data_IF_983295038950
#
_entry.id   IF_983295038950
#
_cell.length_a   1.000
_cell.length_b   1.000
_cell.length_c   1.000
_cell.angle_alpha   90.00
_cell.angle_beta   90.00
_cell.angle_gamma   90.00
#
_symmetry.space_group_name_H-M   'P 1'
#
loop_
_entity.id
_entity.type
_entity.pdbx_description
1 polymer ?
#
# COMPACT_ATOMS: atom_id res chain seq x y z
N UNK A 1 11.35 25.07 -9.33
CA UNK A 1 11.76 26.40 -8.13
C UNK A 1 11.36 25.27 -7.20
N UNK A 2 12.14 25.34 -5.93
CA UNK A 2 12.02 24.95 -4.86
C UNK A 2 10.93 25.58 -4.27
N UNK A 3 9.69 25.32 -3.95
CA UNK A 3 8.70 25.81 -3.56
C UNK A 3 8.50 26.31 -1.81
N UNK A 4 8.59 27.47 -1.85
CA UNK A 4 8.60 27.75 0.05
C UNK A 4 7.83 27.36 0.60
N UNK A 5 7.86 27.10 2.28
CA UNK A 5 6.92 27.12 2.82
C UNK A 5 5.73 28.48 2.82
N UNK A 6 4.34 28.27 3.26
CA UNK A 6 3.70 29.30 3.44
C UNK A 6 3.82 29.84 4.99
N UNK A 7 4.39 31.22 4.76
CA UNK A 7 5.28 31.62 6.39
C UNK A 7 3.78 31.93 7.40
N UNK A 8 2.60 32.14 6.60
CA UNK A 8 1.48 31.97 7.64
C UNK A 8 1.24 30.44 8.05
N UNK A 9 1.18 29.76 7.07
CA UNK A 9 0.82 28.40 7.30
C UNK A 9 2.21 28.03 8.45
N UNK A 10 3.36 28.70 8.69
CA UNK A 10 4.22 28.17 9.70
C UNK A 10 4.02 28.64 10.95
N UNK A 11 3.61 30.12 11.38
CA UNK A 11 3.15 30.70 12.02
C UNK A 11 1.64 29.90 12.60
N UNK A 12 0.54 29.64 12.08
CA UNK A 12 -0.62 29.49 12.74
C UNK A 12 -0.21 27.71 13.01
N UNK A 13 0.68 27.02 12.31
CA UNK A 13 1.05 25.69 12.86
C UNK A 13 1.97 25.61 14.28
N UNK A 14 2.54 26.95 14.96
CA UNK A 14 3.26 27.12 15.55
C UNK A 14 2.49 27.34 16.74
N UNK A 15 1.59 28.37 16.65
CA UNK A 15 0.68 29.09 17.62
C UNK A 15 -0.26 28.10 18.12
N UNK A 16 -0.87 27.26 17.26
CA UNK A 16 -1.70 26.05 17.49
C UNK A 16 -0.71 24.46 18.50
N UNK A 17 0.18 25.02 18.44
CA UNK A 17 1.13 23.86 19.56
C UNK A 17 1.69 24.68 20.69
N UNK A 18 1.43 26.58 20.92
CA UNK A 18 1.47 26.93 21.75
C UNK A 18 2.61 27.16 22.10
N UNK A 19 3.79 26.94 21.02
CA UNK A 19 5.02 27.20 20.56
C UNK A 19 5.76 29.04 20.55
N UNK A 20 6.48 29.28 21.65
CA UNK A 20 7.42 30.22 21.15
C UNK A 20 8.16 30.19 19.93
N UNK A 21 8.23 31.31 19.45
CA UNK A 21 9.67 30.87 18.47
C UNK A 21 10.98 30.50 18.89
N UNK A 22 11.66 30.51 20.15
CA UNK A 22 12.48 30.56 20.39
C UNK A 22 12.10 28.50 20.98
N UNK A 23 11.56 28.45 21.71
CA UNK A 23 11.15 26.92 21.66
C UNK A 23 10.83 26.10 20.51
N UNK A 24 10.31 26.68 19.73
CA UNK A 24 10.45 26.10 18.19
C UNK A 24 11.86 25.80 17.34
N UNK A 25 12.85 26.91 17.83
CA UNK A 25 14.28 27.27 17.02
C UNK A 25 14.94 25.93 17.55
N UNK A 26 14.63 26.12 19.19
CA UNK A 26 15.29 24.88 19.74
C UNK A 26 15.34 23.28 19.47
N UNK A 27 13.73 23.21 19.50
CA UNK A 27 13.39 22.04 19.02
C UNK A 27 13.81 21.73 17.69
N UNK A 28 13.90 22.43 16.54
CA UNK A 28 14.31 22.03 15.24
C UNK A 28 15.47 21.96 14.79
N UNK A 29 16.92 22.98 16.27
CA UNK A 29 18.04 22.90 16.34
C UNK A 29 18.48 23.81 15.51
N UNK A 30 17.68 25.41 15.35
CA UNK A 30 17.90 26.48 14.59
C UNK A 30 18.38 27.80 15.31
N UNK A 31 18.51 28.72 14.84
CA UNK A 31 18.63 29.96 15.50
C UNK A 31 16.74 30.47 15.85
N UNK A 32 16.66 31.07 16.57
CA UNK A 32 15.10 31.69 16.43
C UNK A 32 15.34 32.89 15.38
N UNK A 33 15.89 33.80 15.04
CA UNK A 33 16.46 34.79 13.55
C UNK A 33 15.94 33.73 12.32
N UNK A 34 16.33 32.33 12.56
CA UNK A 34 16.21 32.16 11.28
C UNK A 34 14.26 31.34 11.21
N UNK A 35 14.08 30.97 12.66
CA UNK A 35 12.68 31.09 12.56
C UNK A 35 11.81 32.64 12.35
N UNK A 36 11.96 33.38 12.56
CA UNK A 36 11.24 35.17 11.92
C UNK A 36 11.75 35.11 10.62
N UNK A 37 12.95 34.57 10.00
CA UNK A 37 12.98 35.07 9.02
C UNK A 37 11.80 33.73 7.89
N UNK A 38 12.01 32.93 8.54
CA UNK A 38 10.50 31.80 7.62
C UNK A 38 9.24 32.14 7.66
N UNK A 39 8.93 32.82 9.03
CA UNK A 39 7.69 33.49 9.26
C UNK A 39 7.56 34.36 8.51
N UNK A 40 8.37 35.62 8.34
CA UNK A 40 8.40 36.49 7.15
C UNK A 40 8.25 36.23 5.46
N UNK A 41 8.99 35.30 5.87
CA UNK A 41 9.02 34.80 4.18
C UNK A 41 10.68 35.48 3.65
N UNK A 42 11.21 36.38 4.41
CA UNK A 42 12.61 36.44 4.15
C UNK A 42 13.30 35.42 3.58
N UNK A 43 13.12 34.63 4.19
CA UNK A 43 14.67 32.77 4.00
C UNK A 43 13.37 31.83 3.88
N UNK A 44 13.77 30.94 2.44
CA UNK A 44 13.90 29.87 2.24
C UNK A 44 14.30 28.42 3.60
N UNK A 45 13.02 27.62 4.08
CA UNK A 45 13.52 26.77 5.03
C UNK A 45 14.57 25.66 4.40
N UNK A 46 15.50 25.48 4.63
CA UNK A 46 16.47 24.26 4.33
C UNK A 46 15.89 22.85 4.41
N UNK A 47 16.01 22.11 3.42
CA UNK A 47 15.47 20.38 3.82
C UNK A 47 15.75 19.83 5.11
N UNK A 48 16.54 20.11 5.90
CA UNK A 48 16.86 19.45 7.12
C UNK A 48 15.74 20.14 8.30
N UNK A 49 16.15 20.89 8.10
CA UNK A 49 14.99 22.20 9.22
C UNK A 49 13.41 21.92 8.30
N UNK A 50 13.37 21.92 7.46
CA UNK A 50 12.00 21.35 7.13
C UNK A 50 11.44 20.07 7.47
N UNK A 51 12.27 19.42 7.32
CA UNK A 51 11.80 17.69 7.98
C UNK A 51 11.87 17.61 9.67
N UNK A 52 12.96 18.48 10.24
CA UNK A 52 12.23 18.54 11.61
C UNK A 52 11.08 19.20 11.99
N UNK A 53 10.60 20.54 11.16
CA UNK A 53 9.65 20.99 11.50
C UNK A 53 8.21 20.76 11.45
N UNK A 54 8.62 19.41 10.48
CA UNK A 54 7.15 18.72 10.30
C UNK A 54 7.23 17.24 11.28
N UNK A 55 8.16 16.94 11.98
CA UNK A 55 8.04 15.72 12.97
C UNK A 55 7.67 16.88 14.35
N UNK A 56 8.72 18.06 14.81
CA UNK A 56 8.42 18.82 15.71
C UNK A 56 7.09 19.35 15.94
N UNK A 57 6.02 19.77 14.61
CA UNK A 57 5.04 20.20 14.54
C UNK A 57 4.16 19.19 14.27
N UNK A 58 4.42 18.04 14.57
CA UNK A 58 3.14 16.77 14.23
C UNK A 58 2.88 17.30 13.53
N UNK A 59 2.94 17.80 11.93
CA UNK A 59 1.93 18.09 10.97
C UNK A 59 3.00 17.76 9.95
N UNK A 60 1.88 17.55 8.36
CA UNK A 60 2.27 17.08 7.15
C UNK A 60 2.54 18.63 6.54
N UNK A 61 3.65 17.44 5.26
CA UNK A 61 3.81 18.77 4.57
C UNK A 61 3.13 19.49 3.87
N UNK A 62 1.57 19.49 3.46
CA UNK A 62 0.69 20.15 2.95
C UNK A 62 0.18 21.35 4.39
N UNK A 63 0.18 21.19 5.14
CA UNK A 63 0.10 21.61 6.34
C UNK A 63 1.09 23.23 6.11
N UNK A 64 2.54 22.90 5.86
CA UNK A 64 3.37 24.04 5.77
C UNK A 64 3.43 24.85 3.97
N UNK A 65 3.00 23.85 3.34
CA UNK A 65 3.22 23.96 1.68
C UNK A 65 2.28 24.71 0.97
N UNK A 66 0.87 23.99 1.30
CA UNK A 66 -0.27 24.30 1.04
C UNK A 66 -0.67 23.04 -0.52
N UNK A 67 0.51 22.33 -0.84
CA UNK A 67 0.63 21.42 -1.66
C UNK A 67 -0.20 20.31 -1.25
N UNK A 68 -1.44 20.00 -2.03
CA UNK A 68 -2.10 18.73 -2.24
C UNK A 68 -1.14 17.28 -1.65
N UNK A 69 -1.41 16.44 -1.22
CA UNK A 69 -1.40 14.69 -1.34
C UNK A 69 -1.31 14.79 -2.56
N UNK A 70 -0.46 13.71 -3.18
CA UNK A 70 -0.69 13.39 -4.90
C UNK A 70 0.24 14.25 -5.76
N UNK A 71 0.59 15.29 -5.60
CA UNK A 71 0.95 15.92 -6.43
C UNK A 71 2.77 16.51 -6.26
N UNK A 72 3.01 16.02 -5.27
CA UNK A 72 5.00 15.53 -5.24
C UNK A 72 5.24 15.80 -6.20
N UNK A 73 6.52 15.82 -6.23
CA UNK A 73 8.07 15.83 -6.77
C UNK A 73 9.01 15.20 -5.91
N UNK A 74 9.80 14.27 -7.24
CA UNK A 74 10.91 14.12 -6.14
C UNK A 74 11.89 14.76 -5.36
N UNK A 75 12.05 16.37 -5.59
CA UNK A 75 12.32 17.35 -4.85
C UNK A 75 11.57 17.07 -3.69
N UNK A 76 10.06 17.36 -3.83
CA UNK A 76 9.01 17.30 -2.46
C UNK A 76 9.81 16.24 -1.62
N UNK A 77 9.65 14.98 -2.26
CA UNK A 77 9.63 13.54 -1.61
C UNK A 77 10.76 13.69 -0.75
N UNK A 78 11.99 14.23 -1.39
CA UNK A 78 13.25 14.25 -0.55
C UNK A 78 13.53 15.35 0.64
N UNK A 79 13.05 16.46 0.38
CA UNK A 79 12.88 17.73 1.39
C UNK A 79 11.74 16.99 2.32
N UNK A 80 10.62 16.63 2.46
CA UNK A 80 9.69 16.14 3.64
C UNK A 80 10.31 15.17 4.27
N UNK A 81 11.64 14.05 3.45
CA UNK A 81 11.97 13.61 4.12
C UNK A 81 13.39 13.75 5.27
N UNK A 82 13.74 15.39 4.93
CA UNK A 82 14.50 15.88 5.59
C UNK A 82 16.36 15.82 5.27
N UNK A 83 16.10 15.65 3.96
CA UNK A 83 17.68 15.16 3.40
C UNK A 83 17.83 16.39 2.18
N UNK A 84 19.49 16.51 2.61
CA UNK A 84 19.85 17.56 1.41
C UNK A 84 20.25 16.81 0.27
N UNK A 85 20.57 17.39 -0.63
CA UNK A 85 21.36 16.66 -2.31
C UNK A 85 22.25 15.82 -1.59
N UNK A 86 22.93 16.58 -1.01
CA UNK A 86 24.41 16.16 -0.97
C UNK A 86 24.38 14.81 -0.05
N UNK A 87 23.56 14.69 1.26
CA UNK A 87 22.81 13.47 2.01
C UNK A 87 22.43 12.42 1.55
N UNK A 88 21.72 12.48 0.38
CA UNK A 88 20.92 11.65 -0.40
C UNK A 88 22.18 10.86 -1.28
N UNK A 89 22.99 11.65 -2.18
CA UNK A 89 23.87 11.15 -3.24
C UNK A 89 24.94 10.39 -2.21
N UNK A 90 25.29 10.62 -0.66
CA UNK A 90 25.49 10.06 0.44
C UNK A 90 25.36 9.01 0.27
N UNK A 91 23.98 9.10 1.06
CA UNK A 91 23.70 7.68 1.19
C UNK A 91 23.18 6.66 -0.19
N UNK A 92 23.03 7.13 -0.82
CA UNK A 92 22.92 6.68 -2.19
C UNK A 92 23.92 5.67 -2.57
N UNK A 93 25.23 6.23 -2.36
CA UNK A 93 26.37 5.87 -3.06
C UNK A 93 26.51 4.73 -2.02
N UNK A 94 26.52 4.25 -0.87
CA UNK A 94 26.68 3.44 0.14
C UNK A 94 25.61 2.03 0.07
N UNK A 95 24.45 2.34 -1.11
CA UNK A 95 23.57 1.32 -1.06
C UNK A 95 24.08 0.15 -2.14
N UNK A 96 23.69 -1.02 -2.24
CA UNK A 96 23.94 -1.87 -3.28
C UNK A 96 23.72 -1.82 -4.35
N UNK A 97 24.44 -2.32 -4.94
CA UNK A 97 24.37 -1.35 -6.95
C UNK A 97 24.44 -0.38 -6.75
N UNK A 98 24.74 0.80 -6.49
CA UNK A 98 25.41 1.90 -6.60
C UNK A 98 26.63 1.78 -7.15
N UNK A 99 27.25 0.63 -7.20
CA UNK A 99 28.43 0.59 -7.89
C UNK A 99 28.25 0.85 -9.58
N UNK A 100 29.17 1.94 -10.23
CA UNK A 100 29.22 2.28 -11.96
C UNK A 100 28.03 3.75 -11.60
N UNK A 101 26.91 3.86 -10.87
CA UNK A 101 26.23 5.00 -11.33
C UNK A 101 26.77 6.08 -11.21
N UNK A 102 27.64 6.71 -10.37
CA UNK A 102 29.05 7.74 -9.66
C UNK A 102 27.58 8.75 -9.57
N UNK A 103 26.82 8.31 -8.25
CA UNK A 103 26.23 9.49 -7.87
C UNK A 103 26.37 10.46 -6.90
N UNK A 104 26.43 11.55 -7.74
CA UNK A 104 26.28 12.73 -7.04
C UNK A 104 25.38 13.49 -6.82
N UNK A 105 25.48 14.88 -6.23
CA UNK A 105 24.11 15.97 -5.75
C UNK A 105 24.14 16.77 -6.99
N UNK A 106 24.56 16.79 -8.13
CA UNK A 106 24.22 17.40 -8.96
C UNK A 106 23.40 16.39 -9.69
N UNK A 107 24.09 15.14 -9.96
CA UNK A 107 22.88 14.55 -10.86
C UNK A 107 21.69 14.14 -9.99
N UNK A 108 21.77 14.05 -8.51
CA UNK A 108 20.18 14.15 -7.68
C UNK A 108 19.57 15.35 -8.19
N UNK A 109 20.19 16.49 -8.33
CA UNK A 109 19.05 17.72 -8.83
C UNK A 109 18.92 17.78 -9.90
N UNK A 110 19.51 17.39 -11.22
CA UNK A 110 19.54 17.27 -12.80
C UNK A 110 17.68 15.91 -12.61
N UNK A 111 18.08 15.08 -11.59
CA UNK A 111 16.77 13.96 -11.75
C UNK A 111 15.60 14.48 -11.06
N UNK A 112 16.04 15.43 -10.45
CA UNK A 112 14.83 16.42 -9.23
C UNK A 112 14.51 17.32 -10.84
N UNK A 113 15.15 18.31 -11.58
CA UNK A 113 14.34 19.06 -12.23
C UNK A 113 14.24 18.54 -13.61
N UNK A 114 13.83 17.62 -13.55
CA UNK A 114 13.45 16.78 -15.53
C UNK A 114 15.16 17.25 -16.24
N UNK A 115 16.14 17.40 -15.68
CA UNK A 115 17.39 17.60 -16.40
C UNK A 115 18.14 16.31 -16.65
N UNK A 116 18.56 16.48 -17.93
CA UNK A 116 19.24 15.30 -18.48
C UNK A 116 20.79 15.06 -17.46
N UNK A 117 20.65 13.87 -16.96
CA UNK A 117 21.43 13.08 -16.41
C UNK A 117 22.67 12.35 -17.13
N UNK A 118 24.00 12.68 -16.77
CA UNK A 118 25.11 12.36 -17.78
C UNK A 118 25.55 10.68 -17.15
N UNK A 119 25.59 10.36 -18.51
CA UNK A 119 26.28 8.71 -18.53
C UNK A 119 25.33 7.92 -18.82
N UNK A 120 25.66 6.35 -19.65
CA UNK A 120 25.29 5.75 -20.42
C UNK A 120 24.05 4.94 -19.96
N UNK A 121 24.57 4.50 -18.42
CA UNK A 121 23.13 3.81 -17.23
C UNK A 121 22.38 4.35 -16.98
N UNK A 122 22.45 5.62 -17.15
CA UNK A 122 21.30 6.08 -16.73
C UNK A 122 20.00 6.55 -18.01
N UNK A 123 20.35 5.87 -18.84
CA UNK A 123 19.95 5.58 -20.45
C UNK A 123 18.44 4.59 -19.95
N UNK A 124 18.97 3.13 -19.15
CA UNK A 124 18.30 2.37 -19.16
C UNK A 124 17.50 1.90 -17.86
N UNK A 125 16.10 2.30 -18.54
CA UNK A 125 14.86 1.38 -17.48
C UNK A 125 14.84 0.87 -16.49
N UNK A 126 15.89 -0.44 -16.67
CA UNK A 126 15.78 -1.16 -15.16
C UNK A 126 16.92 -0.51 -14.21
N UNK A 127 18.20 0.16 -14.81
CA UNK A 127 18.92 1.19 -14.18
C UNK A 127 18.29 2.33 -13.16
N UNK A 128 17.14 2.74 -13.75
CA UNK A 128 16.22 4.15 -13.37
C UNK A 128 14.99 3.21 -12.38
N UNK A 129 14.76 2.02 -12.34
CA UNK A 129 13.76 1.03 -11.54
C UNK A 129 14.86 0.60 -10.26
N UNK A 130 16.00 0.76 -10.33
CA UNK A 130 17.04 0.11 -9.11
C UNK A 130 17.06 1.87 -8.13
N UNK A 131 17.29 2.46 -9.60
CA UNK A 131 17.47 4.22 -8.81
C UNK A 131 16.26 4.38 -7.79
N UNK A 132 15.17 4.38 -8.27
CA UNK A 132 13.93 4.47 -7.70
C UNK A 132 13.65 3.33 -6.03
N UNK A 133 14.02 2.88 -6.21
CA UNK A 133 13.80 1.82 -4.94
C UNK A 133 14.79 2.38 -4.30
N UNK A 134 16.25 2.55 -4.10
CA UNK A 134 17.17 3.04 -3.49
C UNK A 134 16.83 4.47 -2.68
N UNK A 135 16.04 5.21 -3.95
CA UNK A 135 15.39 6.80 -3.40
C UNK A 135 14.01 6.48 -2.63
N UNK A 136 13.18 5.14 -2.69
CA UNK A 136 11.97 5.14 -1.56
C UNK A 136 12.62 4.69 -0.36
N UNK A 137 13.76 3.91 -0.38
CA UNK A 137 14.59 3.72 1.10
C UNK A 137 14.99 4.63 1.60
N UNK A 138 15.90 5.77 1.18
CA UNK A 138 16.62 6.88 1.63
C UNK A 138 15.30 7.70 1.84
N UNK A 139 13.93 7.86 1.34
CA UNK A 139 13.18 9.17 1.49
C UNK A 139 12.09 8.32 2.21
N UNK A 140 11.97 7.15 2.67
CA UNK A 140 11.23 6.56 4.14
C UNK A 140 9.95 6.26 3.46
N UNK A 141 9.80 6.26 1.99
CA UNK A 141 8.45 6.45 1.25
C UNK A 141 8.12 5.10 0.17
N UNK A 142 6.89 4.26 0.42
CA UNK A 142 6.90 3.40 -0.85
C UNK A 142 7.65 3.55 -1.97
N UNK A 143 7.84 2.80 -2.76
CA UNK A 143 8.45 2.76 -4.22
C UNK A 143 7.54 3.01 -5.19
N UNK A 144 6.41 2.95 -5.02
CA UNK A 144 5.35 3.38 -5.61
C UNK A 144 5.56 4.98 -5.99
N UNK A 145 5.26 6.05 -4.98
CA UNK A 145 5.28 7.32 -4.50
C UNK A 145 6.44 7.90 -5.25
N UNK A 146 7.46 6.88 -5.73
CA UNK A 146 8.73 7.43 -6.04
C UNK A 146 8.30 7.38 -7.72
N UNK A 147 7.55 6.41 -7.88
CA UNK A 147 7.41 5.85 -9.39
C UNK A 147 6.30 7.27 -9.68
N UNK A 148 5.51 7.61 -8.95
CA UNK A 148 3.87 8.54 -9.29
C UNK A 148 4.79 9.60 -9.03
N UNK A 149 5.76 10.18 -8.41
CA UNK A 149 6.57 11.66 -9.03
C UNK A 149 7.70 11.50 -9.60
N UNK A 150 8.29 10.51 -9.67
CA UNK A 150 8.65 10.59 -11.02
C UNK A 150 8.68 10.73 -12.09
N UNK A 151 6.92 10.17 -12.59
CA UNK A 151 6.37 10.16 -13.53
C UNK A 151 6.11 12.32 -13.42
N UNK A 152 5.49 12.88 -12.91
CA UNK A 152 5.73 14.58 -12.55
C UNK A 152 7.01 14.95 -12.85
N UNK A 153 8.08 14.67 -12.01
CA UNK A 153 9.29 15.40 -12.62
C UNK A 153 10.00 15.30 -13.57
N UNK A 154 9.52 14.07 -14.28
CA UNK A 154 10.55 13.40 -15.74
C UNK A 154 9.21 13.32 -16.67
N UNK A 155 8.93 14.19 -17.21
CA UNK A 155 7.32 13.77 -18.61
C UNK A 155 8.08 13.38 -19.37
N UNK A 156 9.38 13.47 -19.83
CA UNK A 156 10.19 12.74 -20.89
C UNK A 156 10.97 11.66 -20.89
N UNK A 157 11.20 11.22 -19.72
CA UNK A 157 11.96 9.80 -19.53
C UNK A 157 11.30 9.01 -19.39
N UNK A 158 11.99 7.80 -20.39
CA UNK A 158 11.72 6.43 -20.22
C UNK A 158 11.11 5.75 -18.65
N UNK A 159 9.75 5.11 -18.47
CA UNK A 159 9.18 4.79 -17.45
C UNK A 159 10.41 3.48 -16.72
N UNK A 160 10.92 3.93 -15.52
CA UNK A 160 11.74 3.56 -14.93
C UNK A 160 11.15 1.62 -14.48
N UNK A 161 12.02 0.67 -14.80
CA UNK A 161 10.96 -0.62 -14.87
C UNK A 161 12.29 -1.55 -13.49
N UNK A 162 10.82 -1.26 -12.47
CA UNK A 162 11.23 -2.20 -11.61
C UNK A 162 11.37 -3.38 -11.31
N UNK A 163 12.79 -4.13 -10.88
CA UNK A 163 13.48 -5.31 -11.17
C UNK A 163 12.51 -5.93 -10.81
N UNK A 164 12.03 -7.40 -11.37
CA UNK A 164 11.03 -8.51 -11.15
C UNK A 164 11.64 -9.03 -9.66
N UNK A 165 10.24 -9.40 -9.02
CA UNK A 165 10.40 -9.12 -7.65
C UNK A 165 10.33 -11.19 -7.45
N UNK A 166 11.86 -11.40 -7.10
CA UNK A 166 12.14 -12.49 -7.21
C UNK A 166 11.30 -13.71 -6.37
N UNK A 167 10.51 -14.56 -6.54
CA UNK A 167 9.62 -15.17 -5.54
C UNK A 167 10.64 -15.27 -4.21
N UNK A 168 9.19 -14.90 -3.40
CA UNK A 168 10.68 -15.06 -2.00
C UNK A 168 11.01 -16.55 -1.31
N UNK A 169 11.93 -16.90 -1.17
CA UNK A 169 11.82 -18.01 -0.83
C UNK A 169 11.80 -18.67 -0.02
N UNK A 170 11.14 -19.99 0.40
CA UNK A 170 10.45 -20.08 1.60
C UNK A 170 11.37 -19.92 2.38
N UNK A 171 10.21 -19.76 3.78
CA UNK A 171 11.32 -19.00 5.27
C UNK A 171 11.60 -20.47 5.55
N UNK A 172 13.05 -20.37 5.66
CA UNK A 172 13.58 -21.41 6.63
C UNK A 172 12.85 -21.66 8.09
N UNK A 173 12.24 -20.51 8.39
CA UNK A 173 11.96 -20.72 9.84
C UNK A 173 10.52 -20.75 9.84
N UNK A 174 9.78 -21.33 9.03
CA UNK A 174 8.77 -21.92 8.26
C UNK A 174 8.22 -22.56 8.23
N UNK A 175 9.78 -23.56 7.36
CA UNK A 175 9.88 -25.05 6.88
C UNK A 175 10.31 -25.85 8.12
N UNK A 176 11.09 -25.05 9.12
CA UNK A 176 11.62 -26.00 10.57
C UNK A 176 10.47 -25.74 11.58
N UNK A 177 9.62 -24.36 11.49
CA UNK A 177 8.20 -25.24 11.94
C UNK A 177 7.27 -25.92 12.00
N UNK A 178 7.43 -26.37 10.41
CA UNK A 178 6.24 -27.18 9.41
C UNK A 178 6.91 -28.47 10.36
N UNK A 179 8.33 -28.81 9.77
CA UNK A 179 9.06 -29.94 9.79
C UNK A 179 8.75 -30.26 11.57
N UNK A 180 8.76 -29.96 12.62
CA UNK A 180 8.83 -29.80 13.87
C UNK A 180 7.24 -30.17 14.28
N UNK A 181 6.58 -30.23 13.61
CA UNK A 181 5.27 -31.18 13.73
C UNK A 181 5.04 -32.22 13.34
N UNK A 182 4.44 -33.29 13.91
CA UNK A 182 4.59 -34.40 13.93
C UNK A 182 2.99 -34.95 12.55
N UNK A 183 2.84 -35.90 11.92
CA UNK A 183 2.35 -36.24 10.75
C UNK A 183 0.52 -35.37 10.99
N UNK A 184 0.33 -35.98 12.21
CA UNK A 184 -1.27 -35.74 12.41
C UNK A 184 -1.38 -34.04 12.63
N UNK A 185 -0.30 -33.46 13.28
CA UNK A 185 -0.70 -31.84 13.25
C UNK A 185 -0.34 -31.42 12.19
N UNK A 186 0.71 -31.80 11.23
CA UNK A 186 0.03 -31.33 9.65
C UNK A 186 -0.77 -31.67 8.95
N UNK A 187 -1.42 -32.93 9.20
CA UNK A 187 -3.02 -32.76 8.74
C UNK A 187 -3.84 -31.65 9.02
N UNK A 188 -4.22 -31.25 10.40
CA UNK A 188 -4.93 -30.68 10.87
C UNK A 188 -4.83 -29.37 10.19
N UNK A 189 -3.25 -29.08 10.52
CA UNK A 189 -3.15 -27.67 10.05
C UNK A 189 -3.40 -27.58 8.52
N UNK A 190 -2.99 -28.16 7.71
CA UNK A 190 -3.66 -28.17 6.21
C UNK A 190 -5.33 -28.38 6.10
N UNK A 191 -6.07 -29.11 6.69
CA UNK A 191 -7.68 -28.71 6.56
C UNK A 191 -7.65 -27.87 7.09
N UNK A 192 -7.39 -27.21 8.04
CA UNK A 192 -7.75 -25.80 8.89
C UNK A 192 -7.04 -24.80 7.61
N UNK A 193 -6.14 -24.85 7.22
CA UNK A 193 -5.73 -23.94 5.91
C UNK A 193 -6.80 -24.14 4.76
N UNK A 194 -7.07 -25.16 4.49
CA UNK A 194 -7.73 -25.07 3.15
C UNK A 194 -9.12 -24.78 3.38
N UNK A 195 -9.45 -24.67 4.12
CA UNK A 195 -11.08 -24.21 4.97
C UNK A 195 -10.99 -23.31 5.18
N UNK A 196 -9.77 -22.04 5.71
CA UNK A 196 -9.56 -20.60 5.71
C UNK A 196 -9.13 -20.31 4.12
N UNK A 197 -8.70 -21.13 3.45
CA UNK A 197 -8.56 -20.33 1.83
C UNK A 197 -10.23 -20.34 1.14
N UNK A 198 -10.45 -21.74 1.46
CA UNK A 198 -12.28 -21.14 1.06
C UNK A 198 -13.07 -20.18 1.33
N UNK A 199 -12.92 -20.29 2.44
CA UNK A 199 -13.88 -18.70 3.42
C UNK A 199 -13.49 -17.90 2.41
N UNK A 200 -12.03 -17.30 2.48
CA UNK A 200 -11.50 -16.39 1.76
C UNK A 200 -11.67 -16.24 -0.20
N UNK A 201 -11.77 -16.95 -0.05
CA UNK A 201 -12.57 -17.19 -1.92
C UNK A 201 -13.88 -16.74 -2.01
N UNK A 202 -14.74 -17.60 -0.64
CA UNK A 202 -16.30 -17.05 -0.62
C UNK A 202 -16.48 -15.72 -0.65
N UNK A 203 -15.54 -15.06 0.62
CA UNK A 203 -15.62 -13.52 1.08
C UNK A 203 -15.43 -12.76 -0.29
N UNK A 204 -14.49 -13.46 -1.01
CA UNK A 204 -14.30 -12.81 -2.44
C UNK A 204 -15.32 -12.77 -3.10
N UNK A 205 -15.64 -13.68 -4.14
CA UNK A 205 -17.01 -13.92 -4.48
C UNK A 205 -18.02 -13.03 -4.06
N UNK A 206 -18.53 -13.24 -2.76
CA UNK A 206 -19.77 -12.41 -2.18
C UNK A 206 -19.71 -11.32 -2.08
N UNK A 207 -18.20 -10.47 -2.39
CA UNK A 207 -18.00 -9.05 -2.37
C UNK A 207 -18.05 -8.84 -4.00
N UNK A 208 -18.14 -9.90 -4.67
CA UNK A 208 -18.24 -9.39 -6.30
C UNK A 208 -19.65 -9.16 -6.50
N UNK A 209 -20.50 -10.10 -5.37
CA UNK A 209 -22.31 -9.70 -5.99
C UNK A 209 -23.02 -8.91 -4.88
N UNK A 210 -21.76 -8.17 -4.38
CA UNK A 210 -22.75 -6.92 -3.74
C UNK A 210 -23.02 -7.27 -2.23
N UNK A 211 -22.58 -8.52 -1.33
CA UNK A 211 -23.01 -9.31 -0.68
C UNK A 211 -22.91 -8.16 0.64
N UNK A 212 -23.47 -7.87 2.01
CA UNK A 212 -22.33 -7.18 3.08
C UNK A 212 -21.72 -7.82 3.68
N UNK A 213 -20.82 -6.59 3.42
CA UNK A 213 -19.17 -7.60 4.37
C UNK A 213 -18.89 -7.40 5.58
N UNK A 214 -18.79 -9.21 5.61
CA UNK A 214 -18.43 -9.33 7.39
C UNK A 214 -16.95 -8.93 7.60
N UNK A 215 -16.93 -8.73 8.94
CA UNK A 215 -15.27 -8.42 9.61
C UNK A 215 -14.68 -9.67 9.31
N UNK A 216 -13.21 -9.88 9.09
CA UNK A 216 -12.64 -10.83 8.60
C UNK A 216 -12.69 -11.68 9.99
N UNK A 217 -12.44 -11.27 11.53
CA UNK A 217 -12.45 -11.71 12.23
C UNK A 217 -13.83 -12.63 12.82
N UNK A 218 -14.96 -12.84 12.27
CA UNK A 218 -15.83 -13.30 12.14
C UNK A 218 -15.83 -14.49 11.67
N UNK A 219 -15.82 -14.57 10.32
CA UNK A 219 -15.54 -15.63 9.44
C UNK A 219 -14.85 -16.63 8.95
N UNK A 220 -13.11 -15.87 9.84
CA UNK A 220 -12.19 -16.79 9.99
C UNK A 220 -12.12 -17.64 10.83
N UNK A 221 -13.21 -17.17 12.11
CA UNK A 221 -13.44 -18.39 13.06
C UNK A 221 -14.15 -20.03 12.86
N UNK A 222 -13.38 -20.46 12.39
CA UNK A 222 -14.22 -22.08 11.53
C UNK A 222 -14.58 -22.62 12.73
N UNK A 223 -16.08 -23.08 12.71
CA UNK A 223 -16.16 -24.52 13.55
C UNK A 223 -15.38 -25.86 12.84
N UNK A 224 -14.72 -26.16 14.04
CA UNK A 224 -13.59 -27.49 14.12
C UNK A 224 -14.39 -28.54 14.77
N UNK A 225 -15.64 -28.31 15.67
CA UNK A 225 -16.16 -29.34 16.12
C UNK A 225 -17.24 -28.96 16.79
N UNK A 226 -18.70 -29.92 17.07
CA UNK A 226 -19.51 -29.98 17.94
C UNK A 226 -19.63 -30.62 19.49
N UNK A 227 -19.28 -30.53 20.15
CA UNK A 227 -19.98 -31.50 21.37
C UNK A 227 -20.88 -32.65 21.26
N UNK A 228 -21.43 -33.10 20.37
CA UNK A 228 -22.74 -33.94 20.27
C UNK A 228 -22.31 -35.38 19.30
N UNK A 229 -22.84 -36.22 19.52
CA UNK A 229 -22.94 -37.23 18.66
C UNK A 229 -23.08 -36.69 17.07
N UNK A 230 -21.80 -37.22 16.52
CA UNK A 230 -22.11 -36.64 15.08
C UNK A 230 -23.20 -37.58 14.18
N UNK A 231 -23.80 -38.90 14.42
CA UNK A 231 -24.99 -39.35 13.73
C UNK A 231 -26.08 -38.47 14.24
N UNK A 232 -26.14 -37.17 14.73
CA UNK A 232 -26.88 -36.18 15.34
C UNK A 232 -26.88 -34.63 14.66
N UNK A 233 -25.47 -34.59 15.13
CA UNK A 233 -25.02 -32.80 14.13
C UNK A 233 -24.37 -33.38 13.34
N UNK A 234 -23.52 -34.29 12.60
CA UNK A 234 -23.00 -33.96 10.77
C UNK A 234 -21.43 -34.29 11.46
N UNK A 235 -20.64 -33.89 10.37
CA UNK A 235 -19.39 -33.56 10.50
C UNK A 235 -19.34 -32.23 10.11
N UNK A 236 -18.35 -31.70 10.73
CA UNK A 236 -18.00 -30.47 10.38
C UNK A 236 -17.12 -30.64 8.73
N UNK A 237 -17.07 -29.36 8.12
CA UNK A 237 -15.90 -29.70 6.66
C UNK A 237 -14.70 -29.84 6.91
N UNK A 238 -14.23 -29.11 8.29
CA UNK A 238 -12.78 -29.67 8.37
C UNK A 238 -12.81 -31.01 9.21
N UNK A 239 -13.42 -31.51 9.98
CA UNK A 239 -14.07 -32.64 10.33
C UNK A 239 -13.88 -33.95 9.22
N UNK A 240 -14.72 -33.66 8.42
CA UNK A 240 -14.68 -34.24 6.76
C UNK A 240 -13.13 -34.68 6.30
N UNK A 241 -12.59 -33.34 6.35
CA UNK A 241 -11.07 -33.67 5.59
C UNK A 241 -10.44 -34.65 6.57
N UNK A 242 -10.55 -34.03 7.38
CA UNK A 242 -9.77 -34.82 8.52
C UNK A 242 -10.00 -36.51 8.47
N UNK A 243 -10.87 -36.90 8.48
CA UNK A 243 -11.62 -38.26 7.90
C UNK A 243 -11.08 -38.75 7.04
N UNK A 244 -11.18 -38.09 5.49
CA UNK A 244 -10.73 -38.27 4.42
C UNK A 244 -9.54 -38.35 4.48
N UNK A 245 -8.42 -38.01 5.47
CA UNK A 245 -6.92 -38.17 5.41
C UNK A 245 -6.61 -39.22 6.71
N UNK A 246 -7.44 -40.07 6.93
CA UNK A 246 -7.39 -40.74 8.09
C UNK A 246 -7.39 -40.08 8.97
N UNK A 247 -7.88 -39.29 9.89
CA UNK A 247 -7.66 -39.01 11.00
C UNK A 247 -8.78 -38.79 11.92
N UNK A 248 -9.71 -39.65 12.33
CA UNK A 248 -10.69 -39.47 12.85
C UNK A 248 -10.55 -39.01 14.66
N UNK A 249 -11.00 -38.40 15.27
CA UNK A 249 -10.91 -37.50 15.74
C UNK A 249 -12.31 -36.54 16.23
N UNK A 250 -12.77 -35.85 17.65
CA UNK A 250 -13.73 -35.65 18.23
C UNK A 250 -14.24 -34.25 17.60
N UNK A 251 -12.63 -33.84 17.60
CA UNK A 251 -12.07 -32.59 17.48
C UNK A 251 -11.62 -31.55 18.29
N UNK A 252 -11.47 -32.07 19.21
CA UNK A 252 -11.15 -30.92 20.38
C UNK A 252 -9.67 -32.27 21.14
N UNK A 253 -9.10 -32.83 19.90
CA UNK A 253 -7.62 -33.68 20.74
C UNK A 253 -6.25 -33.06 21.53
N UNK A 254 -5.12 -33.87 21.62
CA UNK A 254 -4.03 -33.38 21.82
C UNK A 254 -3.15 -32.53 20.60
N UNK A 255 -3.58 -32.90 19.38
CA UNK A 255 -3.13 -32.11 18.14
C UNK A 255 -3.70 -30.21 18.27
N UNK A 256 -4.65 -30.29 18.66
CA UNK A 256 -5.33 -29.17 18.44
C UNK A 256 -4.42 -28.20 19.20
N UNK A 257 -4.74 -28.96 20.74
CA UNK A 257 -3.78 -27.84 21.45
C UNK A 257 -1.97 -27.52 21.55
N UNK A 258 -1.95 -28.67 20.29
CA UNK A 258 -0.24 -28.25 20.44
C UNK A 258 0.17 -27.70 19.20
N UNK A 259 -1.35 -27.29 18.31
CA UNK A 259 -0.95 -26.19 17.14
C UNK A 259 -1.28 -24.64 17.91
N UNK A 260 -1.80 -24.67 19.14
CA UNK A 260 -2.67 -23.36 19.66
C UNK A 260 -1.30 -23.17 20.73
N UNK A 261 -0.61 -24.03 21.29
CA UNK A 261 0.63 -23.89 21.60
C UNK A 261 1.64 -23.55 21.65
N UNK A 262 1.61 -23.90 20.10
CA UNK A 262 3.22 -22.99 19.05
C UNK A 262 2.74 -22.08 18.21
N UNK A 263 1.31 -21.71 18.78
CA UNK A 263 1.05 -20.40 18.12
C UNK A 263 0.60 -20.42 16.50
N UNK A 264 0.03 -21.14 16.05
CA UNK A 264 -0.15 -21.90 14.76
C UNK A 264 -1.63 -21.09 14.74
N UNK A 265 -2.45 -21.96 15.58
CA UNK A 265 -4.26 -21.39 15.55
C UNK A 265 -4.02 -20.59 16.68
N UNK A 266 -5.40 -20.00 16.89
CA UNK A 266 -6.22 -20.25 17.88
C UNK A 266 -7.47 -20.61 18.59
N UNK A 267 -7.77 -20.78 19.77
CA UNK A 267 -8.97 -22.03 19.69
C UNK A 267 -9.79 -21.08 20.52
N UNK A 268 -11.03 -21.10 20.42
CA UNK A 268 -12.12 -20.52 20.97
C UNK A 268 -13.34 -21.51 21.40
N UNK A 269 -14.12 -21.93 22.43
CA UNK A 269 -14.96 -22.33 22.79
C UNK A 269 -16.06 -21.68 23.22
N UNK A 270 -17.02 -22.05 22.60
CA UNK A 270 -18.38 -21.31 22.90
C UNK A 270 -19.32 -22.24 22.96
N UNK A 271 -20.87 -21.96 23.02
CA UNK A 271 -21.89 -22.50 22.45
C UNK A 271 -22.49 -22.49 21.70
N UNK A 272 -23.67 -23.16 20.98
CA UNK A 272 -24.30 -22.80 19.95
C UNK A 272 -25.73 -23.43 19.78
N UNK A 273 -26.87 -22.79 20.03
CA UNK A 273 -28.35 -23.36 20.12
C UNK A 273 -28.58 -24.41 18.23
N UNK A 274 -28.38 -25.82 18.80
CA UNK A 274 -29.16 -26.58 17.57
C UNK A 274 -30.50 -26.90 17.94
N UNK A 275 -31.50 -26.33 17.07
CA UNK A 275 -33.04 -27.05 16.98
C UNK A 275 -33.07 -28.59 17.57
N UNK A 276 -33.67 -28.81 18.14
CA UNK A 276 -34.02 -30.10 18.86
C UNK A 276 -33.20 -30.83 19.76
N UNK A 277 -31.62 -30.56 19.80
CA UNK A 277 -30.52 -30.61 20.90
C UNK A 277 -30.43 -29.19 22.08
N UNK A 278 -30.98 -28.09 21.73
CA UNK A 278 -30.67 -27.21 22.53
C UNK A 278 -28.98 -26.38 22.25
N UNK A 279 -28.60 -25.94 23.81
CA UNK A 279 -27.24 -25.11 23.34
C UNK A 279 -25.92 -26.85 23.44
N UNK A 280 -25.77 -26.53 22.69
CA UNK A 280 -24.45 -27.79 21.94
C UNK A 280 -23.03 -26.91 22.37
N UNK A 281 -22.05 -27.61 23.03
CA UNK A 281 -20.64 -26.88 23.05
C UNK A 281 -19.93 -27.23 22.22
N UNK A 282 -18.83 -25.64 21.31
CA UNK A 282 -18.66 -26.06 20.18
C UNK A 282 -17.44 -25.56 20.13
N UNK A 283 -16.15 -26.14 19.63
CA UNK A 283 -15.07 -25.58 19.12
C UNK A 283 -14.65 -24.85 17.80
N UNK A 284 -14.05 -24.15 17.96
CA UNK A 284 -14.03 -22.80 16.81
C UNK A 284 -12.14 -22.67 16.77
N UNK A 285 -11.71 -22.54 15.35
CA UNK A 285 -10.23 -22.53 15.09
C UNK A 285 -10.15 -21.48 14.02
N UNK A 286 -9.01 -20.60 14.51
CA UNK A 286 -8.37 -19.52 13.64
C UNK A 286 -7.17 -19.34 13.62
N UNK A 287 -6.94 -19.28 12.15
CA UNK A 287 -5.32 -19.64 11.84
C UNK A 287 -4.81 -18.23 12.15
N UNK A 288 -3.80 -18.42 12.89
CA UNK A 288 -2.60 -17.42 12.99
C UNK A 288 -2.09 -16.64 11.54
N UNK A 289 -1.44 -15.64 11.61
CA UNK A 289 -0.85 -15.45 10.19
C UNK A 289 0.61 -16.36 10.06
N UNK A 290 0.95 -16.64 11.47
CA UNK A 290 2.26 -17.43 11.67
C UNK A 290 1.61 -18.58 11.06
N UNK A 291 0.89 -19.51 11.51
CA UNK A 291 0.61 -20.72 10.89
C UNK A 291 0.33 -20.76 9.43
N UNK A 292 -0.49 -19.59 9.07
CA UNK A 292 -0.92 -19.24 7.28
C UNK A 292 0.58 -19.34 6.89
N UNK A 293 1.37 -18.96 7.67
CA UNK A 293 2.86 -18.65 6.64
C UNK A 293 3.63 -19.99 6.57
N UNK A 294 3.55 -20.90 7.94
CA UNK A 294 4.28 -22.08 7.54
C UNK A 294 3.46 -23.15 6.76
N UNK A 295 2.29 -22.93 6.78
CA UNK A 295 1.75 -24.30 5.76
C UNK A 295 1.24 -23.45 3.95
N UNK A 296 1.59 -22.72 4.30
CA UNK A 296 1.77 -21.92 2.75
C UNK A 296 2.96 -22.08 1.85
N UNK A 297 4.71 -21.99 3.24
CA UNK A 297 5.84 -22.19 2.53
C UNK A 297 5.77 -23.86 2.57
N UNK A 298 5.14 -24.51 3.02
CA UNK A 298 5.23 -26.19 3.15
C UNK A 298 4.51 -26.62 1.94
N UNK A 299 3.55 -26.33 1.48
CA UNK A 299 2.63 -26.60 1.06
C UNK A 299 2.61 -26.45 -1.03
N UNK A 300 3.74 -25.40 -1.00
CA UNK A 300 4.05 -24.54 -2.12
C UNK A 300 3.00 -23.47 -2.56
N UNK A 301 2.22 -23.20 -1.61
CA UNK A 301 0.88 -22.16 -1.92
C UNK A 301 1.71 -20.84 -1.88
N UNK A 302 1.78 -20.03 -2.79
CA UNK A 302 2.20 -18.64 -3.08
C UNK A 302 0.62 -18.24 -2.86
N UNK A 303 1.24 -16.82 -2.73
CA UNK A 303 0.35 -15.87 -2.01
C UNK A 303 0.21 -15.74 -3.57
N UNK A 304 -1.24 -15.01 -4.52
CA UNK A 304 -1.59 -14.14 -5.42
C UNK A 304 -0.93 -12.47 -5.14
N UNK A 305 0.11 -12.72 -5.87
CA UNK A 305 0.76 -11.02 -5.89
C UNK A 305 -0.16 -10.30 -6.22
N UNK A 306 -0.47 -8.88 -5.66
CA UNK A 306 -1.27 -7.97 -6.11
C UNK A 306 -0.35 -7.51 -7.45
N UNK A 307 -0.92 -6.30 -7.90
CA UNK A 307 -0.28 -5.87 -9.41
C UNK A 307 1.20 -5.60 -9.17
N UNK A 308 2.22 -5.33 -9.82
CA UNK A 308 3.68 -4.99 -9.62
C UNK A 308 3.33 -3.20 -9.34
N UNK A 309 4.20 -2.56 -8.55
CA UNK A 309 4.09 -1.22 -7.78
C UNK A 309 3.86 -0.68 -8.73
N UNK A 310 4.01 0.29 -9.83
CA UNK A 310 3.50 0.93 -10.51
C UNK A 310 1.92 0.70 -11.15
N UNK A 311 1.47 -0.64 -11.24
CA UNK A 311 -0.02 -0.99 -12.15
C UNK A 311 -0.79 -0.72 -10.32
N UNK A 312 -2.09 -0.31 -10.49
CA UNK A 312 -3.41 -0.61 -10.05
C UNK A 312 -4.02 -1.74 -10.25
N UNK A 313 -4.65 -1.76 -8.83
CA UNK A 313 -5.64 -3.16 -8.89
C UNK A 313 -6.61 -3.03 -9.88
N UNK A 314 -7.13 -3.95 -10.36
CA UNK A 314 -8.37 -3.90 -11.32
C UNK A 314 -9.61 -3.32 -11.06
N UNK A 315 -9.91 -3.19 -9.87
CA UNK A 315 -11.13 -2.04 -9.56
C UNK A 315 -10.85 -0.91 -9.51
N UNK A 316 -9.82 -0.40 -9.35
CA UNK A 316 -9.17 1.03 -9.32
C UNK A 316 -8.42 1.25 -11.13
N UNK A 317 -7.98 0.73 -11.42
CA UNK A 317 -8.19 0.63 -12.99
C UNK A 317 -9.83 0.97 -13.59
N UNK A 318 -10.14 0.30 -13.23
CA UNK A 318 -12.37 0.32 -13.70
C UNK A 318 -12.91 1.56 -13.50
N UNK A 319 -12.37 2.45 -11.80
CA UNK A 319 -12.53 3.61 -11.62
C UNK A 319 -11.64 4.80 -12.43
N UNK A 320 -10.04 4.43 -12.90
CA UNK A 320 -9.81 5.50 -13.57
C UNK A 320 -10.15 5.46 -15.17
N UNK A 321 -10.66 4.09 -15.66
CA UNK A 321 -11.25 3.78 -17.05
C UNK A 321 -12.67 4.82 -17.00
N UNK A 322 -13.25 4.74 -15.98
CA UNK A 322 -14.52 5.33 -15.85
C UNK A 322 -14.18 6.82 -15.87
N UNK A 323 -13.44 7.60 -15.23
CA UNK A 323 -12.90 8.87 -16.09
C UNK A 323 -12.87 9.36 -16.62
N UNK A 324 -11.71 8.64 -17.29
CA UNK A 324 -11.00 9.01 -18.79
C UNK A 324 -11.88 9.09 -19.51
N UNK A 325 -13.11 7.82 -19.85
CA UNK A 325 -14.32 7.93 -20.69
C UNK A 325 -15.01 9.26 -20.34
N UNK A 326 -15.15 9.99 -19.59
CA UNK A 326 -16.26 11.15 -19.07
C UNK A 326 -15.37 12.82 -19.66
N UNK A 327 -14.17 12.18 -20.01
CA UNK A 327 -13.36 13.49 -21.07
C UNK A 327 -13.53 14.85 -20.16
N UNK A 328 -13.68 15.89 -20.43
CA UNK A 328 -14.24 17.23 -19.89
C UNK A 328 -15.29 17.66 -19.26
N UNK A 329 -16.22 16.47 -19.87
CA UNK A 329 -17.49 16.64 -18.75
C UNK A 329 -17.37 15.94 -17.25
N UNK A 330 -16.38 15.54 -17.05
CA UNK A 330 -15.92 14.11 -16.06
C UNK A 330 -17.18 13.36 -15.57
N UNK A 331 -16.54 12.69 -14.14
CA UNK A 331 -17.58 11.85 -13.59
C UNK A 331 -18.48 12.95 -12.43
N UNK A 332 -19.86 12.81 -12.34
CA UNK A 332 -20.13 13.31 -10.56
C UNK A 332 -19.51 12.57 -9.81
N UNK A 333 -20.41 12.73 -8.36
CA UNK A 333 -20.46 11.91 -7.37
C UNK A 333 -20.71 11.01 -6.48
N UNK A 334 -21.19 10.25 -7.77
CA UNK A 334 -21.33 8.67 -8.20
C UNK A 334 -20.03 7.85 -8.23
N UNK A 335 -18.92 8.28 -8.61
CA UNK A 335 -17.75 8.22 -7.60
C UNK A 335 -17.36 7.96 -6.08
N UNK A 336 -18.81 7.48 -5.37
CA UNK A 336 -18.52 7.54 -4.10
C UNK A 336 -17.76 6.11 -3.47
N UNK A 337 -17.32 6.08 -2.53
CA UNK A 337 -16.41 5.13 -1.85
C UNK A 337 -14.95 5.43 -2.04
N UNK A 338 -14.42 4.31 -1.27
CA UNK A 338 -12.49 4.49 -1.05
C UNK A 338 -11.75 4.75 -2.19
N UNK A 339 -12.24 4.84 -3.69
CA UNK A 339 -11.36 5.00 -4.79
C UNK A 339 -11.23 6.39 -4.43
N UNK A 340 -11.58 7.40 -4.65
CA UNK A 340 -11.04 8.63 -4.75
C UNK A 340 -9.47 9.28 -3.27
N UNK A 341 -9.68 8.29 -2.58
CA UNK A 341 -8.72 8.14 -1.39
C UNK A 341 -7.25 7.48 -1.72
N UNK A 342 -7.55 6.49 -2.73
CA UNK A 342 -6.50 5.84 -3.76
C UNK A 342 -5.98 7.00 -4.66
N UNK A 343 -6.85 7.29 -5.30
CA UNK A 343 -6.10 8.05 -6.94
C UNK A 343 -6.48 9.57 -7.15
N UNK A 344 -7.15 9.99 -5.96
CA UNK A 344 -7.78 11.75 -6.01
C UNK A 344 -6.36 12.65 -5.38
N UNK A 345 -6.14 13.52 -6.08
CA UNK A 345 -5.44 14.91 -5.72
C UNK A 345 -5.92 15.68 -4.46
N UNK A 346 -5.32 15.48 -3.34
CA UNK A 346 -5.89 16.26 -1.92
C UNK A 346 -5.96 15.01 -0.74
N UNK A 347 -5.91 13.59 -1.46
CA UNK A 347 -6.58 13.07 -0.69
C UNK A 347 -5.38 11.61 -0.46
N UNK A 348 -5.43 10.46 0.53
CA UNK A 348 -4.66 10.13 1.31
C UNK A 348 -5.19 8.46 1.76
N UNK A 349 -5.03 7.07 1.27
CA UNK A 349 -5.66 6.41 1.65
C UNK A 349 -5.69 5.89 3.28
N UNK A 350 -4.63 6.69 3.81
CA UNK A 350 -3.90 6.22 5.59
C UNK A 350 -3.63 7.43 6.12
N UNK A 351 -4.17 8.41 5.35
CA UNK A 351 -3.49 9.61 5.71
C UNK A 351 -2.06 10.11 6.34
N UNK A 352 -1.24 9.14 5.63
CA UNK A 352 -0.07 9.38 5.80
C UNK A 352 0.57 9.63 4.14
N UNK A 353 0.52 8.54 3.37
CA UNK A 353 0.95 8.43 2.24
C UNK A 353 0.15 8.89 1.01
N UNK A 354 0.83 9.65 0.21
CA UNK A 354 -0.22 10.52 -0.81
C UNK A 354 -0.81 9.52 -2.02
N UNK A 355 -2.04 10.18 -2.47
CA UNK A 355 -2.48 9.20 -3.26
C UNK A 355 -2.03 9.32 -4.58
N UNK A 356 -2.38 8.34 -5.20
CA UNK A 356 -1.96 8.55 -6.52
C UNK A 356 -1.61 9.88 -7.71
N UNK A 357 -2.36 11.08 -7.19
CA UNK A 357 -3.08 12.16 -7.70
C UNK A 357 -3.07 12.13 -9.67
N UNK A 358 -3.78 10.61 -9.73
CA UNK A 358 -4.37 10.57 -11.15
C UNK A 358 -5.77 11.31 -11.28
N UNK A 359 -6.81 11.66 -10.39
CA UNK A 359 -7.70 12.58 -11.08
C UNK A 359 -7.60 13.57 -9.81
N UNK A 360 -8.75 14.05 -10.38
CA UNK A 360 -9.18 15.62 -8.94
C UNK A 360 -10.28 15.83 -9.11
N UNK A 361 -10.96 16.78 -8.15
CA UNK A 361 -12.21 17.02 -8.35
C UNK A 361 -11.95 18.56 -8.40
N UNK A 362 -12.78 18.95 -9.48
CA UNK A 362 -13.01 20.32 -10.17
C UNK A 362 -14.34 20.60 -10.69
N UNK A 363 -14.11 21.98 -10.80
CA UNK A 363 -15.24 22.47 -12.18
C UNK A 363 -15.31 21.60 -13.49
N UNK A 364 -16.02 20.99 -14.47
CA UNK A 364 -15.93 21.14 -15.92
C UNK A 364 -14.50 22.26 -16.69
N UNK A 365 -14.28 21.74 -18.01
CA UNK A 365 -13.53 22.60 -18.35
C UNK A 365 -14.67 23.73 -19.22
N UNK A 366 -14.16 25.10 -19.15
CA UNK A 366 -15.35 26.39 -19.47
C UNK A 366 -15.94 26.32 -18.31
N UNK A 367 -16.77 26.02 -17.36
CA UNK A 367 -17.14 26.01 -16.35
C UNK A 367 -16.19 26.50 -14.45
N UNK A 368 -17.45 27.79 -14.33
CA UNK A 368 -16.18 28.57 -13.31
C UNK A 368 -17.38 27.99 -11.92
N UNK A 369 -19.11 27.49 -12.28
CA UNK A 369 -19.67 27.50 -10.99
C UNK A 369 -20.78 26.42 -11.31
N UNK A 370 -21.05 25.28 -10.39
CA UNK A 370 -22.02 24.59 -10.58
C UNK A 370 -21.26 23.07 -9.89
N UNK A 371 -21.52 21.99 -9.51
CA UNK A 371 -21.19 20.26 -9.02
C UNK A 371 -20.01 20.67 -9.57
N UNK A 372 -19.11 20.19 -8.66
CA UNK A 372 -17.81 19.48 -8.97
C UNK A 372 -17.66 18.16 -9.93
N UNK A 373 -16.79 17.70 -10.46
CA UNK A 373 -16.75 16.38 -11.27
C UNK A 373 -15.16 15.86 -10.78
N UNK A 374 -15.39 14.79 -10.80
CA UNK A 374 -14.06 14.03 -11.21
C UNK A 374 -13.55 14.05 -12.59
N UNK A 375 -12.20 14.55 -12.36
CA UNK A 375 -11.25 14.25 -13.65
C UNK A 375 -10.27 13.98 -14.11
N UNK A 376 -9.32 13.29 -14.99
CA UNK A 376 -8.33 13.24 -15.35
C UNK A 376 -7.15 14.07 -15.13
N UNK A 377 -6.06 13.94 -14.04
CA UNK A 377 -5.29 14.39 -14.29
C UNK A 377 -4.09 14.09 -15.33
N UNK A 378 -3.00 15.07 -15.88
CA UNK A 378 -2.32 14.54 -16.82
C UNK A 378 -1.03 13.70 -16.46
N UNK A 379 -1.07 13.22 -14.81
CA UNK A 379 -0.12 12.49 -14.65
C UNK A 379 -1.00 11.06 -14.71
N UNK A 380 -2.37 10.87 -14.74
CA UNK A 380 -3.26 9.97 -14.85
C UNK A 380 -3.55 9.53 -16.78
N UNK A 381 -3.53 10.47 -17.42
CA UNK A 381 -3.87 10.70 -18.87
C UNK A 381 -2.22 9.91 -19.36
N UNK A 382 -1.32 10.32 -18.38
CA UNK A 382 0.34 9.14 -18.81
C UNK A 382 0.06 7.97 -18.30
N UNK A 383 -0.26 8.02 -17.13
CA UNK A 383 -0.50 6.39 -16.46
C UNK A 383 -1.15 5.54 -17.03
N UNK A 384 -2.20 6.08 -17.89
CA UNK A 384 -3.03 5.28 -18.98
C UNK A 384 -1.91 5.06 -20.00
N UNK A 385 -1.77 5.54 -21.13
CA UNK A 385 -0.68 5.77 -21.82
C UNK A 385 0.22 4.49 -22.00
N UNK A 386 1.57 4.98 -20.82
CA UNK A 386 2.22 4.32 -20.74
C UNK A 386 2.25 2.59 -19.80
N UNK A 387 1.24 2.51 -19.66
CA UNK A 387 0.67 1.17 -19.15
C UNK A 387 -0.32 0.47 -19.32
N UNK A 388 -0.93 0.92 -20.48
CA UNK A 388 -2.48 0.41 -21.45
C UNK A 388 -1.95 -1.30 -21.68
N UNK A 389 -0.87 -1.71 -22.14
CA UNK A 389 -0.54 -2.99 -22.54
C UNK A 389 -0.37 -3.68 -21.56
N UNK A 390 0.21 -2.83 -20.40
CA UNK A 390 0.45 -3.93 -19.23
C UNK A 390 -0.89 -4.77 -18.76
N UNK A 391 -1.34 -3.40 -18.17
CA UNK A 391 -3.02 -3.61 -17.84
C UNK A 391 -3.91 -4.92 -19.49
N UNK A 392 -4.00 -4.89 -20.16
CA UNK A 392 -4.63 -5.77 -21.08
C UNK A 392 -3.73 -6.95 -21.23
N UNK A 393 -2.57 -7.23 -20.50
CA UNK A 393 -1.81 -8.11 -20.55
C UNK A 393 -2.32 -9.22 -19.00
N UNK A 394 -2.38 -7.84 -17.93
CA UNK A 394 -3.09 -8.51 -16.80
C UNK A 394 -4.34 -9.07 -16.27
N UNK A 395 -5.16 -8.86 -16.94
CA UNK A 395 -6.51 -8.34 -16.61
C UNK A 395 -7.21 -8.35 -18.28
N UNK A 396 -7.22 -9.34 -19.10
CA UNK A 396 -7.57 -9.51 -20.51
C UNK A 396 -9.45 -9.54 -20.04
N UNK A 397 -10.07 -9.15 -19.20
CA UNK A 397 -11.44 -9.24 -18.83
C UNK A 397 -11.72 -7.95 -18.63
N UNK A 398 -11.03 -6.79 -18.71
CA UNK A 398 -11.71 -5.37 -18.73
C UNK A 398 -11.56 -4.77 -19.96
N UNK A 399 -12.63 -4.79 -20.53
CA UNK A 399 -12.69 -3.75 -21.40
C UNK A 399 -11.95 -2.75 -21.48
N UNK A 400 -10.80 -1.81 -22.67
CA UNK A 400 -9.77 -1.21 -22.58
C UNK A 400 -10.33 -0.49 -24.71
N UNK A 401 -11.42 -1.07 -25.23
CA UNK A 401 -11.60 -0.45 -25.82
C UNK A 401 -11.83 1.07 -25.81
N UNK A 402 -11.67 1.83 -26.65
CA UNK A 402 -11.55 3.14 -27.07
C UNK A 402 -10.21 4.34 -26.62
N UNK A 403 -9.33 3.22 -25.85
CA UNK A 403 -8.22 4.29 -25.22
C UNK A 403 -6.67 4.27 -26.16
N UNK A 404 -6.99 3.69 -27.35
CA UNK A 404 -6.00 4.33 -28.38
C UNK A 404 -6.54 5.22 -29.02
N UNK A 405 -7.14 6.40 -28.75
CA UNK A 405 -7.26 7.81 -29.52
C UNK A 405 -8.21 8.70 -28.10
N UNK A 406 -7.98 8.51 -27.31
CA UNK A 406 -8.33 9.63 -25.91
C UNK A 406 -6.87 10.34 -25.43
N UNK A 407 -6.42 10.40 -26.24
CA UNK A 407 -5.08 11.25 -25.89
C UNK A 407 -4.75 11.66 -26.97
N UNK A 408 -4.85 11.64 -28.16
CA UNK A 408 -3.90 12.13 -29.46
C UNK A 408 -4.34 13.13 -29.69
#
# INVERSE_FOLDING_TARGET
MAQSISPQALVRQRLFRDMSVEELAEAVGVTSRAVRHWETGARAVGDRAFGRLLEVLHCDARDLTGNEPGTETLADLRRVAGISTEEAASVLRRKRGAQGLHLSAEKIRDLERGRHVRGWMWRSPETLGQVVRMLAQVYGVPVRVVMDAWHRSRPEDPLPVLPERQPRRPSEESMTAWQALNARQRTYLTCIFQQDQEAEAEQRQNRYAGARRQPAVEWRRMTLALSAPSDVVGYTRIQERLREAGVHDPGAGSSVAALERRGLIRVYRDRVHLDGLGDVPRTRVEMTRRGRAVTRTALGVSREAGPPAPLLSPWLWKIMVRVARAGAQGVDGSLAGRGPHYLAVGQSPDGRTPSRGFIVLRHPDGVTHGPYRWLLTDSGRRHITDHLDAYRALYPGIDTQGFEGIFD
#
